data_IF_228004408151
#
_entry.id   IF_228004408151
#
_cell.length_a   1.000
_cell.length_b   1.000
_cell.length_c   1.000
_cell.angle_alpha   90.00
_cell.angle_beta   90.00
_cell.angle_gamma   90.00
#
_symmetry.space_group_name_H-M   'P 1'
#
loop_
_entity.id
_entity.type
_entity.pdbx_description
1 polymer ?
#
# COMPACT_ATOMS: atom_id res chain seq x y z
N UNK A 1 -3.41 16.05 -18.87
CA UNK A 1 -3.46 15.18 -18.50
C UNK A 1 -2.15 15.09 -17.50
N UNK A 2 -2.59 15.54 -16.27
CA UNK A 2 -1.44 15.42 -15.35
C UNK A 2 -0.42 14.02 -14.80
N UNK A 3 0.36 13.72 -15.41
CA UNK A 3 0.82 12.68 -15.13
C UNK A 3 0.53 11.88 -13.83
N UNK A 4 0.30 11.05 -13.03
CA UNK A 4 0.28 10.71 -11.96
C UNK A 4 1.07 10.31 -12.18
N UNK A 5 2.57 10.65 -11.86
CA UNK A 5 3.85 10.55 -11.17
C UNK A 5 3.50 10.61 -9.86
N UNK A 6 3.60 9.54 -9.28
CA UNK A 6 3.05 9.69 -7.78
C UNK A 6 4.33 9.95 -6.88
N UNK A 7 4.29 11.52 -6.55
CA UNK A 7 5.51 11.99 -6.10
C UNK A 7 6.29 11.59 -4.47
N UNK A 8 7.07 11.30 -4.39
CA UNK A 8 7.73 11.00 -3.12
C UNK A 8 7.91 12.42 -2.55
N UNK A 9 8.32 13.39 -3.16
CA UNK A 9 7.93 14.48 -2.19
C UNK A 9 6.36 15.55 -1.77
N UNK A 10 5.43 15.08 -2.00
CA UNK A 10 4.17 15.03 -1.77
C UNK A 10 3.50 13.66 -1.14
N UNK A 11 3.13 13.64 0.07
CA UNK A 11 2.32 12.50 0.44
C UNK A 11 1.05 13.03 0.23
N UNK A 12 0.18 11.46 -0.13
CA UNK A 12 -1.09 11.38 -0.38
C UNK A 12 -1.91 11.47 0.88
N UNK A 13 -2.73 12.11 0.78
CA UNK A 13 -3.68 12.06 2.03
C UNK A 13 -4.34 10.48 1.92
N UNK A 14 -4.43 10.00 3.28
CA UNK A 14 -5.34 9.03 4.23
C UNK A 14 -6.91 9.54 3.49
N UNK A 15 -7.38 8.60 2.78
CA UNK A 15 -9.08 8.72 2.53
C UNK A 15 -9.88 8.60 4.08
N UNK A 16 -8.92 8.01 5.04
CA UNK A 16 -10.02 8.12 6.08
C UNK A 16 -9.81 9.17 7.15
N UNK A 17 -8.82 9.75 7.47
CA UNK A 17 -8.41 11.27 8.20
C UNK A 17 -7.57 12.08 7.59
N UNK A 18 -7.27 12.40 6.61
CA UNK A 18 -6.25 13.03 5.82
C UNK A 18 -5.05 13.62 6.08
N UNK A 19 -4.46 12.75 6.95
CA UNK A 19 -2.64 12.68 7.16
C UNK A 19 -2.21 12.54 6.48
N UNK A 20 -1.13 12.98 6.05
CA UNK A 20 0.08 12.62 5.25
C UNK A 20 0.08 10.88 5.26
N UNK A 21 0.22 10.44 4.34
CA UNK A 21 0.59 8.45 4.27
C UNK A 21 1.93 8.67 2.94
N UNK A 22 3.15 8.01 3.72
CA UNK A 22 3.92 7.39 3.03
C UNK A 22 3.99 5.66 2.84
N UNK A 23 4.85 5.56 1.16
CA UNK A 23 4.91 4.36 0.87
C UNK A 23 6.57 3.98 0.81
N UNK A 24 7.08 2.94 0.80
CA UNK A 24 8.52 2.70 0.49
C UNK A 24 8.55 3.11 -1.02
N UNK A 25 10.11 3.77 -1.63
CA UNK A 25 10.21 3.84 -2.96
C UNK A 25 11.51 3.18 -3.29
N UNK A 26 11.61 2.53 -4.50
CA UNK A 26 13.15 2.38 -4.63
C UNK A 26 13.83 3.07 -6.18
N UNK A 27 14.58 3.35 -6.12
CA UNK A 27 15.10 3.78 -7.44
C UNK A 27 15.64 2.73 -8.71
N UNK A 28 14.74 2.33 -9.63
CA UNK A 28 14.74 1.73 -10.55
C UNK A 28 15.91 2.13 -11.97
N UNK A 29 16.74 3.22 -12.02
CA UNK A 29 17.62 3.69 -13.42
C UNK A 29 17.20 4.46 -13.61
N UNK A 30 15.65 4.15 -14.00
CA UNK A 30 14.57 5.51 -14.41
C UNK A 30 13.78 6.14 -13.11
N UNK A 31 14.13 6.87 -12.26
CA UNK A 31 13.08 6.86 -11.37
C UNK A 31 12.56 6.49 -10.21
N UNK A 32 12.35 6.89 -8.92
CA UNK A 32 11.97 5.84 -7.62
C UNK A 32 10.60 5.21 -8.39
N UNK A 33 10.53 4.71 -7.95
CA UNK A 33 8.93 3.42 -8.05
C UNK A 33 8.65 3.19 -6.64
N UNK A 34 7.22 3.24 -6.40
CA UNK A 34 6.83 2.57 -5.50
C UNK A 34 6.75 1.27 -5.03
N UNK A 35 7.55 0.79 -3.85
CA UNK A 35 8.13 -0.68 -3.66
C UNK A 35 6.79 -1.58 -2.17
N UNK A 36 6.40 -0.52 -2.08
CA UNK A 36 5.72 -0.57 -0.79
C UNK A 36 4.38 -0.12 -0.72
N UNK A 37 2.81 -0.91 0.01
CA UNK A 37 1.95 0.30 -0.06
C UNK A 37 1.99 1.38 0.73
N UNK A 38 1.01 2.07 0.52
CA UNK A 38 0.87 3.74 1.16
C UNK A 38 0.31 2.97 2.49
N UNK A 39 0.65 3.60 3.88
CA UNK A 39 0.08 3.49 5.05
C UNK A 39 0.15 4.84 6.03
N UNK A 40 -0.93 5.12 6.43
CA UNK A 40 -1.39 5.99 7.44
C UNK A 40 -0.58 5.80 8.86
N UNK A 41 0.35 6.54 9.35
CA UNK A 41 0.95 6.28 10.98
C UNK A 41 -0.14 6.89 11.95
N UNK A 42 -0.94 8.07 11.81
CA UNK A 42 -1.83 8.21 12.44
C UNK A 42 -3.47 7.24 12.70
N UNK A 43 -4.09 6.46 12.06
CA UNK A 43 -5.49 5.95 11.90
C UNK A 43 -4.62 4.35 11.59
N UNK A 44 -3.51 3.90 11.17
CA UNK A 44 -3.63 2.58 10.64
C UNK A 44 -4.03 2.19 9.30
N UNK A 45 -4.41 3.39 8.63
CA UNK A 45 -5.20 2.92 7.21
C UNK A 45 -3.95 2.38 6.24
N UNK A 46 -4.24 1.17 5.40
CA UNK A 46 -3.35 0.78 4.31
C UNK A 46 -4.20 0.49 3.07
N UNK A 47 -3.02 0.78 1.35
CA UNK A 47 -3.54 0.54 0.52
C UNK A 47 -3.92 -0.54 0.47
N UNK A 48 -4.62 -1.29 -0.66
CA UNK A 48 -5.36 -2.47 -0.76
C UNK A 48 -4.38 -3.47 -1.88
N UNK A 49 -3.06 -2.52 -2.04
CA UNK A 49 -2.07 -3.07 -3.79
C UNK A 49 -2.14 -4.94 -3.49
N UNK A 50 -1.51 -5.35 -2.42
CA UNK A 50 -1.13 -6.90 -2.88
C UNK A 50 -2.83 -7.49 -3.24
N UNK A 51 -3.96 -7.40 -3.13
CA UNK A 51 -5.46 -8.11 -3.39
C UNK A 51 -5.85 -7.43 -4.92
N UNK A 52 -4.61 -6.47 -5.79
CA UNK A 52 -5.32 -5.98 -6.91
C UNK A 52 -4.57 -6.96 -7.88
N UNK A 53 -5.90 -7.47 -8.73
CA UNK A 53 -5.08 -8.03 -10.27
C UNK A 53 -5.04 -7.07 -11.09
N UNK A 54 -3.37 -6.53 -11.36
CA UNK A 54 -3.15 -5.62 -12.59
C UNK A 54 -3.10 -6.17 -14.26
N UNK A 55 -2.69 -7.85 -13.88
CA UNK A 55 -2.47 -8.68 -15.47
C UNK A 55 -3.72 -8.00 -16.30
N UNK A 56 -4.66 -7.93 -15.80
CA UNK A 56 -6.34 -8.07 -16.87
C UNK A 56 -6.31 -6.59 -17.46
N UNK A 57 -6.24 -5.52 -16.89
CA UNK A 57 -6.19 -4.61 -17.24
C UNK A 57 -5.76 -3.60 -18.38
N UNK A 58 -5.34 -3.75 -19.37
CA UNK A 58 -4.73 -3.71 -20.67
C UNK A 58 -5.28 -2.27 -21.30
N UNK A 59 -5.03 -1.56 -21.62
CA UNK A 59 -5.54 -0.34 -22.66
C UNK A 59 -5.43 -0.97 -24.55
N UNK A 60 -6.67 0.16 -25.16
CA UNK A 60 -6.45 -0.33 -26.85
C UNK A 60 -5.31 -0.76 -27.23
N UNK A 61 -4.18 -0.31 -26.75
CA UNK A 61 -2.62 -0.95 -27.62
C UNK A 61 -2.27 -1.71 -26.37
N UNK A 62 -2.44 -2.51 -25.53
CA UNK A 62 -1.89 -3.61 -24.90
C UNK A 62 -1.18 -3.19 -23.75
N UNK A 63 -0.89 -1.80 -23.38
CA UNK A 63 -0.46 -1.99 -22.30
C UNK A 63 -1.23 -1.60 -20.68
N UNK A 64 -0.30 -1.54 -19.62
CA UNK A 64 -1.08 -1.71 -18.50
C UNK A 64 -2.24 0.06 -18.01
N UNK A 65 -3.37 -0.33 -17.98
CA UNK A 65 -4.48 0.64 -18.05
C UNK A 65 -5.05 1.29 -17.27
N UNK A 66 -4.27 0.90 -15.78
CA UNK A 66 -4.56 2.01 -14.52
C UNK A 66 -4.72 0.94 -13.39
N UNK A 67 -5.40 1.21 -12.05
CA UNK A 67 -5.21 -0.03 -11.04
C UNK A 67 -6.36 -0.74 -11.31
N UNK A 68 -5.34 -2.18 -10.94
CA UNK A 68 -6.45 -3.46 -10.95
C UNK A 68 -7.56 -3.86 -10.64
N UNK A 69 -8.19 -4.70 -10.75
CA UNK A 69 -9.43 -5.67 -9.90
C UNK A 69 -9.09 -5.64 -8.19
N UNK A 70 -9.61 -5.69 -7.65
CA UNK A 70 -9.99 -6.30 -5.78
C UNK A 70 -10.37 -7.76 -6.10
N UNK A 71 -9.44 -8.52 -6.07
CA UNK A 71 -10.10 -10.21 -6.09
C UNK A 71 -10.94 -10.31 -4.15
N UNK A 72 -11.67 -11.19 -4.54
CA UNK A 72 -12.63 -11.53 -3.48
C UNK A 72 -13.80 -10.34 -3.15
N UNK A 73 -13.94 -9.64 -3.72
CA UNK A 73 -14.33 -8.34 -3.49
C UNK A 73 -15.23 -8.51 -2.39
N UNK A 74 -16.19 -9.50 -2.10
CA UNK A 74 -17.13 -9.90 -1.07
C UNK A 74 -16.61 -9.68 -0.06
N UNK A 75 -15.16 -9.99 0.16
CA UNK A 75 -14.53 -9.75 1.40
C UNK A 75 -14.16 -8.03 1.78
N UNK A 76 -14.25 -7.06 1.22
CA UNK A 76 -14.54 -5.96 1.34
C UNK A 76 -15.79 -5.47 1.42
N UNK A 77 -15.65 -4.21 2.57
CA UNK A 77 -16.63 -2.84 2.51
C UNK A 77 -16.94 -2.44 1.17
N UNK A 78 -17.85 -1.86 1.56
CA UNK A 78 -17.90 -0.65 0.31
C UNK A 78 -17.01 0.86 0.28
N UNK A 79 -17.07 0.96 1.20
CA UNK A 79 -15.27 2.33 1.53
C UNK A 79 -14.41 1.48 0.89
N UNK A 80 -13.78 0.31 1.39
CA UNK A 80 -12.76 -0.37 1.22
C UNK A 80 -12.43 -0.92 -0.23
N UNK A 81 -13.25 -0.61 -0.92
CA UNK A 81 -13.36 -0.98 -2.33
C UNK A 81 -13.31 0.20 -3.37
N UNK A 82 -14.45 1.36 -2.58
CA UNK A 82 -14.24 2.57 -3.22
C UNK A 82 -12.51 3.49 -2.59
N UNK A 83 -12.06 3.02 -2.08
CA UNK A 83 -11.07 3.84 -1.91
C UNK A 83 -9.67 3.46 -2.22
N UNK A 84 -9.95 1.63 -2.17
CA UNK A 84 -8.93 0.91 -2.12
C UNK A 84 -7.61 0.93 -1.09
N UNK A 85 -8.28 1.29 0.07
CA UNK A 85 -7.66 1.08 1.46
C UNK A 85 -8.16 0.47 2.33
N UNK A 86 -7.71 -0.59 3.23
CA UNK A 86 -8.05 -1.13 4.04
C UNK A 86 -8.61 0.09 5.17
N UNK A 87 -9.79 -0.49 5.88
CA UNK A 87 -10.31 0.61 6.48
C UNK A 87 -9.87 0.06 8.12
N UNK A 88 -9.35 1.32 8.80
CA UNK A 88 -8.74 1.29 9.85
C UNK A 88 -9.54 0.50 11.27
N UNK A 89 -10.66 0.67 10.88
CA UNK A 89 -11.82 -0.67 11.97
C UNK A 89 -11.43 -1.89 11.79
N UNK A 90 -11.26 -2.02 10.48
CA UNK A 90 -10.93 -3.49 10.17
C UNK A 90 -10.03 -4.31 10.57
N UNK A 91 -8.92 -3.91 11.20
CA UNK A 91 -7.75 -4.10 11.64
C UNK A 91 -6.95 -5.08 11.17
N UNK A 92 -7.65 -5.17 9.45
CA UNK A 92 -6.65 -5.83 8.50
C UNK A 92 -5.39 -5.14 7.76
N UNK A 93 -4.15 -5.01 8.36
CA UNK A 93 -3.08 -5.10 7.43
C UNK A 93 -2.42 -5.74 6.54
N UNK A 94 -1.64 -5.43 5.53
CA UNK A 94 -2.01 -5.67 4.09
C UNK A 94 -0.82 -6.96 4.43
N UNK A 95 -0.60 -8.14 4.10
CA UNK A 95 0.25 -9.23 4.57
C UNK A 95 1.50 -8.93 3.98
N UNK A 96 1.87 -8.05 3.37
CA UNK A 96 2.95 -7.49 3.13
C UNK A 96 3.67 -6.33 4.14
N UNK A 97 2.97 -6.23 4.77
CA UNK A 97 2.79 -4.77 5.59
C UNK A 97 4.52 -5.14 6.49
N UNK A 98 5.41 -4.07 7.08
CA UNK A 98 6.11 -4.70 7.52
C UNK A 98 5.58 -4.41 9.18
N UNK A 99 5.35 -5.28 10.26
CA UNK A 99 4.83 -5.41 11.53
C UNK A 99 5.83 -5.72 12.67
N UNK A 100 5.68 -5.57 13.97
CA UNK A 100 6.18 -6.00 14.70
C UNK A 100 5.06 -6.07 15.94
N UNK A 101 4.64 -7.50 16.35
CA UNK A 101 3.94 -8.23 17.11
C UNK A 101 2.62 -6.96 16.68
N UNK A 102 2.07 -7.76 14.95
CA UNK A 102 0.84 -7.49 14.27
C UNK A 102 0.92 -5.75 14.82
N UNK A 103 1.51 -4.85 15.03
CA UNK A 103 1.57 -3.24 14.58
C UNK A 103 2.60 -3.20 13.75
N UNK A 104 1.65 -2.28 13.22
CA UNK A 104 2.76 -1.78 11.61
C UNK A 104 3.32 -0.85 12.14
N UNK A 105 4.96 -0.74 11.84
CA UNK A 105 5.84 0.04 11.82
C UNK A 105 6.50 0.75 10.63
N UNK A 106 7.15 2.33 10.57
CA UNK A 106 7.98 2.61 9.29
C UNK A 106 8.99 1.98 8.99
N UNK A 107 9.64 2.04 7.72
CA UNK A 107 11.10 1.32 7.26
C UNK A 107 11.97 1.02 8.63
N UNK A 108 12.82 2.61 9.51
CA UNK A 108 13.51 2.84 9.90
C UNK A 108 13.13 1.63 11.36
N UNK A 109 12.10 1.65 11.70
CA UNK A 109 11.89 0.53 12.69
C UNK A 109 11.84 -0.31 12.13
N UNK A 110 11.29 -1.06 11.55
CA UNK A 110 10.95 -2.02 10.41
C UNK A 110 12.81 -2.92 10.40
N UNK A 111 13.40 -2.04 9.72
CA UNK A 111 14.94 -2.05 9.28
C UNK A 111 15.79 -2.84 10.96
N UNK A 112 15.59 -1.69 11.63
CA UNK A 112 16.23 -1.93 12.81
C UNK A 112 15.44 -3.27 13.89
N UNK A 113 14.07 -3.57 13.58
CA UNK A 113 13.63 -4.94 13.88
C UNK A 113 14.28 -5.90 13.62
N UNK A 114 14.70 -5.80 12.23
CA UNK A 114 14.78 -6.99 10.81
C UNK A 114 16.36 -7.50 11.11
N UNK A 115 17.27 -6.62 11.65
CA UNK A 115 18.58 -6.47 11.80
C UNK A 115 18.75 -6.91 13.46
N UNK A 116 17.93 -7.29 14.65
CA UNK A 116 17.59 -7.91 16.09
C UNK A 116 16.93 -9.41 15.55
N UNK A 117 16.37 -9.30 14.58
CA UNK A 117 15.26 -10.55 14.34
C UNK A 117 14.11 -10.58 15.04
N UNK A 118 13.44 -9.62 15.31
CA UNK A 118 12.01 -8.74 15.38
C UNK A 118 11.13 -8.62 14.78
N UNK A 119 11.33 -8.11 13.76
CA UNK A 119 10.21 -8.21 12.71
C UNK A 119 9.42 -9.78 12.69
N UNK A 120 7.89 -9.31 12.26
CA UNK A 120 7.27 -10.35 12.08
C UNK A 120 7.17 -11.10 10.92
N UNK A 121 7.45 -12.62 10.59
CA UNK A 121 7.86 -13.39 9.15
C UNK A 121 6.29 -13.40 9.00
N UNK A 122 6.07 -13.32 7.70
CA UNK A 122 5.01 -13.77 7.08
C UNK A 122 5.11 -15.14 5.94
N UNK A 123 3.75 -15.97 6.46
CA UNK A 123 3.59 -17.31 5.96
C UNK A 123 2.23 -16.44 4.75
N UNK A 124 3.26 -16.10 3.48
CA UNK A 124 2.13 -15.74 2.63
C UNK A 124 2.40 -17.00 1.25
#
# INVERSE_FOLDING_TARGET
MSSNYFNYNNPEPCPYCAAPCHADFVDVGVGMVQCGPYHCTKCGASEIGPELQYEDKKDENGFYAGPGEIKNREMFSDIEIETNWYEPKSGKISPYANTINGVLVDHKTAKAAYDVGLLDEKNI
#
